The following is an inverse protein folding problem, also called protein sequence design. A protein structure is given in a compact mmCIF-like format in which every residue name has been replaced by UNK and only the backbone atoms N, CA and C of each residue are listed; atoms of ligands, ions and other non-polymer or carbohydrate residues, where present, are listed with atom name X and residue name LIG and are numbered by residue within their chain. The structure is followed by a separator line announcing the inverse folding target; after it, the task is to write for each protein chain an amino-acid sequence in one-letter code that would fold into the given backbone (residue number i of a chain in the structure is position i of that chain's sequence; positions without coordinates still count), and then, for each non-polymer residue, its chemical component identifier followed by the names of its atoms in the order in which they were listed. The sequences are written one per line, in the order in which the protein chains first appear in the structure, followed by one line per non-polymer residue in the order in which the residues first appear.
data_IF_840534278271
#
_entry.id   IF_840534278271
#
_cell.length_a   1.000
_cell.length_b   1.000
_cell.length_c   1.000
_cell.angle_alpha   90.00
_cell.angle_beta   90.00
_cell.angle_gamma   90.00
#
_symmetry.space_group_name_H-M   'P 1'
#
loop_
_entity.id
_entity.type
_entity.pdbx_description
1 polymer ?
#
# COMPACT_ATOMS: atom_id res chain seq x y z
N UNK A 1 2.56 -47.87 -37.14
CA UNK A 1 3.44 -46.67 -36.63
C UNK A 1 2.12 -44.93 -36.60
N UNK A 2 2.79 -44.64 -35.39
CA UNK A 2 2.11 -43.86 -34.89
C UNK A 2 0.48 -43.06 -34.62
N UNK A 3 -0.47 -42.79 -34.24
CA UNK A 3 -1.32 -41.98 -33.87
C UNK A 3 -0.50 -40.74 -33.64
N UNK A 4 -1.00 -39.59 -34.63
CA UNK A 4 -0.76 -38.04 -33.26
C UNK A 4 -1.62 -36.87 -34.15
N UNK A 5 -2.86 -36.90 -33.31
CA UNK A 5 -3.94 -35.74 -33.24
C UNK A 5 -2.89 -34.49 -32.78
N UNK A 6 -2.96 -33.78 -33.59
CA UNK A 6 -2.35 -32.43 -33.11
C UNK A 6 -2.92 -32.10 -31.51
N UNK A 7 -2.42 -31.34 -30.46
CA UNK A 7 -2.90 -31.11 -29.34
C UNK A 7 -3.41 -29.72 -29.66
N UNK A 8 -5.12 -29.79 -29.14
CA UNK A 8 -6.11 -28.09 -29.07
C UNK A 8 -5.20 -27.33 -27.85
N UNK A 9 -4.64 -26.16 -29.09
CA UNK A 9 -4.49 -25.40 -28.29
C UNK A 9 -4.91 -24.93 -27.40
N UNK A 10 -4.83 -24.89 -26.17
CA UNK A 10 -5.18 -23.86 -25.39
C UNK A 10 -5.85 -22.69 -25.18
N UNK A 11 -6.37 -21.58 -25.93
CA UNK A 11 -6.77 -20.47 -25.78
C UNK A 11 -6.88 -20.08 -24.33
N UNK A 12 -5.23 -19.73 -24.07
CA UNK A 12 -5.21 -18.72 -22.68
C UNK A 12 -6.08 -17.86 -22.31
N UNK A 13 -7.46 -17.57 -21.96
CA UNK A 13 -8.01 -16.46 -21.73
C UNK A 13 -7.23 -15.84 -21.28
N UNK A 14 -6.76 -15.29 -21.91
CA UNK A 14 -5.67 -13.44 -21.79
C UNK A 14 -6.82 -13.01 -20.69
N UNK A 15 -7.17 -12.80 -19.33
CA UNK A 15 -7.33 -12.36 -18.24
C UNK A 15 -7.58 -10.91 -18.71
N UNK A 16 -8.67 -9.64 -19.01
CA UNK A 16 -8.41 -8.97 -19.44
C UNK A 16 -8.08 -8.30 -18.28
N UNK A 17 -7.09 -7.57 -17.85
CA UNK A 17 -6.87 -6.85 -16.82
C UNK A 17 -7.55 -5.53 -16.82
N UNK A 18 -8.56 -5.57 -16.57
CA UNK A 18 -9.04 -4.14 -16.63
C UNK A 18 -7.78 -2.74 -16.74
N UNK A 19 -7.93 -1.90 -17.10
CA UNK A 19 -6.73 -1.43 -17.77
C UNK A 19 -7.34 0.02 -16.69
N UNK A 20 -6.35 -0.37 -15.72
CA UNK A 20 -5.96 0.13 -14.11
C UNK A 20 -5.49 1.56 -15.05
N UNK A 21 -5.71 2.04 -15.70
CA UNK A 21 -5.58 3.44 -15.84
C UNK A 21 -5.35 4.49 -14.08
N UNK A 22 -4.31 4.66 -13.59
CA UNK A 22 -4.72 5.21 -12.14
C UNK A 22 -4.85 6.74 -12.38
N UNK A 23 -6.01 6.91 -12.04
CA UNK A 23 -6.61 8.07 -12.62
C UNK A 23 -5.29 9.03 -11.59
N UNK A 24 -5.03 9.87 -11.98
CA UNK A 24 -4.24 10.90 -12.04
C UNK A 24 -4.66 11.94 -11.08
N UNK A 25 -5.99 11.76 -10.48
CA UNK A 25 -5.95 12.07 -9.09
C UNK A 25 -4.91 12.58 -8.39
N UNK A 26 -4.50 14.19 -8.18
CA UNK A 26 -3.65 14.35 -7.26
C UNK A 26 -4.16 13.40 -5.94
N UNK A 27 -2.68 13.07 -5.00
CA UNK A 27 -2.88 11.88 -4.09
C UNK A 27 -3.36 12.59 -3.34
N UNK A 28 -4.23 12.02 -2.74
CA UNK A 28 -5.12 12.54 -0.66
C UNK A 28 -4.32 12.03 -0.29
N UNK A 29 -3.20 13.12 0.01
CA UNK A 29 -1.77 13.53 0.95
C UNK A 29 -2.61 13.04 2.46
N UNK A 30 -3.40 13.61 2.69
CA UNK A 30 -4.01 13.88 4.06
C UNK A 30 -4.92 12.64 3.90
N UNK A 31 -5.62 11.51 3.37
CA UNK A 31 -5.93 10.41 3.41
C UNK A 31 -4.50 9.60 3.92
N UNK A 32 -3.31 9.38 2.69
CA UNK A 32 -2.43 8.53 2.96
C UNK A 32 -1.55 9.11 4.71
N UNK A 33 -1.56 9.91 5.03
CA UNK A 33 -1.00 10.30 5.98
C UNK A 33 -1.93 9.98 7.46
N UNK A 34 -3.30 9.92 7.63
CA UNK A 34 -3.94 8.88 7.94
C UNK A 34 -3.75 7.42 8.06
N UNK A 35 -4.23 6.93 6.96
CA UNK A 35 -2.92 5.40 6.79
C UNK A 35 -2.31 5.11 7.35
N UNK A 36 -1.24 5.83 7.00
CA UNK A 36 0.18 6.01 7.87
C UNK A 36 0.18 6.06 9.44
N UNK A 37 -0.58 6.50 10.01
CA UNK A 37 -0.90 6.87 11.36
C UNK A 37 -1.66 5.84 11.45
N UNK A 38 -2.66 5.31 10.96
CA UNK A 38 -2.72 3.55 11.60
C UNK A 38 -2.15 2.57 11.26
N UNK A 39 -1.58 2.32 10.84
CA UNK A 39 -0.73 1.37 10.62
C UNK A 39 0.67 1.06 11.44
N UNK A 40 0.87 2.69 11.71
CA UNK A 40 1.63 3.09 12.90
C UNK A 40 1.62 2.57 14.97
N UNK A 41 0.19 2.86 14.83
CA UNK A 41 -0.78 2.92 15.79
C UNK A 41 -0.76 0.89 15.97
N UNK A 42 -1.25 -0.21 14.70
CA UNK A 42 -0.74 -1.56 14.56
C UNK A 42 0.49 -1.68 14.65
N UNK A 43 1.36 -1.29 14.68
CA UNK A 43 2.60 -1.59 14.61
C UNK A 43 3.30 -1.39 16.42
N UNK A 44 2.45 -0.43 17.03
CA UNK A 44 2.52 -0.32 17.99
C UNK A 44 1.69 -1.22 18.90
N UNK A 45 0.61 -1.76 18.70
CA UNK A 45 0.27 -2.54 19.37
C UNK A 45 0.69 -4.05 19.32
N UNK A 46 1.17 -4.36 18.21
CA UNK A 46 1.99 -5.68 18.11
C UNK A 46 3.32 -5.26 18.56
N UNK A 47 4.15 -4.63 19.00
CA UNK A 47 5.01 -4.50 19.73
C UNK A 47 5.09 -4.46 20.98
N UNK A 48 3.83 -4.15 21.69
CA UNK A 48 3.22 -4.67 23.28
C UNK A 48 2.92 -5.74 23.22
N UNK A 49 2.12 -6.55 22.11
CA UNK A 49 1.83 -7.45 22.94
C UNK A 49 2.99 -9.03 22.48
N UNK A 50 4.21 -8.62 21.70
CA UNK A 50 5.07 -9.28 21.52
C UNK A 50 6.27 -8.84 21.77
N UNK A 51 6.70 -7.69 22.60
CA UNK A 51 7.51 -7.09 22.88
C UNK A 51 9.12 -6.63 22.09
N UNK A 52 8.26 -6.96 21.25
CA UNK A 52 9.31 -7.00 19.40
C UNK A 52 9.57 -5.06 19.57
N UNK A 53 10.81 -5.02 19.89
CA UNK A 53 11.84 -3.74 19.45
C UNK A 53 11.17 -3.47 17.83
N UNK A 54 11.44 -3.99 17.00
CA UNK A 54 11.27 -3.58 15.46
C UNK A 54 9.87 -3.44 15.29
N UNK A 55 8.86 -3.61 16.10
CA UNK A 55 7.70 -2.92 15.61
C UNK A 55 7.11 -1.76 16.17
N UNK A 56 7.98 -1.78 17.51
CA UNK A 56 8.13 -0.38 17.91
C UNK A 56 9.07 0.93 16.78
N UNK A 57 9.98 0.18 16.59
CA UNK A 57 10.78 1.30 15.80
C UNK A 57 9.96 1.53 13.95
N UNK A 58 9.06 0.49 13.93
CA UNK A 58 7.90 0.25 12.94
C UNK A 58 6.85 1.66 12.62
N UNK A 59 6.47 1.67 14.07
CA UNK A 59 5.19 2.46 14.63
C UNK A 59 5.86 3.62 14.65
N UNK A 60 6.50 4.10 15.48
CA UNK A 60 7.61 5.33 15.56
C UNK A 60 7.64 6.16 14.23
N UNK A 61 8.62 5.22 13.29
CA UNK A 61 8.77 5.72 11.88
C UNK A 61 7.55 6.29 11.40
N UNK A 62 6.07 5.20 11.32
CA UNK A 62 4.62 6.04 10.60
C UNK A 62 4.06 7.02 10.80
N UNK A 63 4.17 6.66 12.43
CA UNK A 63 3.37 8.06 12.63
C UNK A 63 4.42 9.54 12.82
N UNK A 64 5.10 9.62 12.93
CA UNK A 64 6.61 10.44 12.38
C UNK A 64 6.02 10.73 11.07
N UNK A 65 6.38 10.15 10.06
CA UNK A 65 5.65 10.51 8.64
C UNK A 65 3.99 10.93 8.34
N UNK A 66 3.28 10.48 9.36
CA UNK A 66 2.12 10.85 9.08
C UNK A 66 2.15 12.27 9.49
N UNK A 67 2.59 12.62 10.58
CA UNK A 67 2.78 13.96 10.83
C UNK A 67 3.62 15.26 10.26
N UNK A 68 4.81 14.76 9.66
CA UNK A 68 5.28 15.25 8.65
C UNK A 68 4.47 15.69 7.52
N UNK A 69 3.73 14.95 7.24
CA UNK A 69 3.11 14.66 5.76
C UNK A 69 1.65 16.32 5.84
N UNK A 70 1.23 15.71 7.54
CA UNK A 70 0.10 16.52 7.40
C UNK A 70 0.51 18.27 8.03
N UNK A 71 1.66 18.35 8.36
CA UNK A 71 2.31 20.08 8.85
C UNK A 71 3.01 20.29 7.61
N UNK A 72 3.05 19.79 6.86
CA UNK A 72 3.88 20.38 5.26
C UNK A 72 1.92 20.42 4.36
N UNK A 73 1.17 20.07 4.61
CA UNK A 73 -0.12 19.97 4.09
C UNK A 73 -0.54 21.10 4.94
N UNK A 74 -0.67 21.84 6.22
CA UNK A 74 -1.32 22.70 6.89
C UNK A 74 -0.54 23.83 6.09
N UNK A 75 1.10 23.66 6.04
CA UNK A 75 2.03 25.21 5.60
C UNK A 75 1.67 25.48 4.20
N UNK A 76 1.13 24.69 3.44
CA UNK A 76 1.11 24.71 1.84
C UNK A 76 -0.45 25.08 2.07
N UNK A 77 -1.64 25.03 2.73
CA UNK A 77 -2.94 25.93 2.66
C UNK A 77 -2.67 26.75 3.61
N UNK A 78 -1.49 27.58 4.07
CA UNK A 78 -1.74 28.69 4.63
C UNK A 78 -0.98 29.68 3.75
N UNK A 79 -0.59 29.34 2.83
CA UNK A 79 0.64 30.39 1.69
C UNK A 79 0.03 31.00 1.01
#
# INVERSE_FOLDING_TARGET
MASQDPPKALTVARCGIPDYRPDYRKPDYRKIAHELAQLGAEAANHARATGNGHYARLAHTLTNRAGEILDDLDRAGKA
#
